data_IF_768872431252
#
_entry.id   IF_768872431252
#
_cell.length_a   1.000
_cell.length_b   1.000
_cell.length_c   1.000
_cell.angle_alpha   90.00
_cell.angle_beta   90.00
_cell.angle_gamma   90.00
#
_symmetry.space_group_name_H-M   'P 1'
#
loop_
_entity.id
_entity.type
_entity.pdbx_description
1 polymer ?
#
# COMPACT_ATOMS: atom_id res chain seq x y z
N UNK A 1 -9.06 64.30 39.56
CA UNK A 1 -8.66 63.01 38.72
C UNK A 1 -9.84 62.17 38.92
N UNK A 2 -9.81 61.44 37.62
CA UNK A 2 -11.05 60.91 36.85
C UNK A 2 -10.99 59.99 35.81
N UNK A 3 -10.53 58.32 36.44
CA UNK A 3 -10.14 57.76 35.94
C UNK A 3 -11.22 56.68 34.90
N UNK A 4 -11.19 57.28 33.17
CA UNK A 4 -11.89 56.63 32.57
C UNK A 4 -11.44 55.02 31.92
N UNK A 5 -12.32 54.19 32.05
CA UNK A 5 -11.70 52.50 31.61
C UNK A 5 -12.28 52.61 30.46
N UNK A 6 -11.55 52.13 29.86
CA UNK A 6 -11.70 51.43 28.23
C UNK A 6 -12.57 50.37 28.16
N UNK A 7 -13.56 49.94 27.52
CA UNK A 7 -13.98 48.74 27.51
C UNK A 7 -13.42 48.09 26.34
N UNK A 8 -12.82 46.84 25.89
CA UNK A 8 -12.65 46.36 24.97
C UNK A 8 -13.91 45.42 25.17
N UNK A 9 -14.04 44.96 23.89
CA UNK A 9 -15.67 44.48 23.45
C UNK A 9 -14.69 43.28 22.46
N UNK A 10 -13.92 42.17 22.75
CA UNK A 10 -13.80 41.55 21.83
C UNK A 10 -14.60 40.48 20.65
N UNK A 11 -14.26 40.64 19.43
CA UNK A 11 -14.91 40.46 18.51
C UNK A 11 -14.21 38.79 18.67
N UNK A 12 -15.28 37.77 18.57
CA UNK A 12 -15.03 36.13 18.55
C UNK A 12 -15.00 35.89 16.56
N UNK A 13 -14.27 35.39 16.30
CA UNK A 13 -13.75 35.07 15.08
C UNK A 13 -14.51 33.44 14.66
N UNK A 14 -15.91 33.31 14.70
CA UNK A 14 -16.22 32.26 14.27
C UNK A 14 -15.57 31.22 12.57
N UNK A 15 -14.59 30.31 12.61
CA UNK A 15 -14.26 29.42 11.92
C UNK A 15 -15.17 28.59 11.65
N UNK A 16 -16.40 28.87 10.65
CA UNK A 16 -17.17 27.89 9.74
C UNK A 16 -16.05 26.53 9.30
N UNK A 17 -15.34 25.77 9.68
CA UNK A 17 -15.13 24.31 9.07
C UNK A 17 -16.17 23.71 8.41
N UNK A 18 -16.21 23.82 7.47
CA UNK A 18 -16.86 23.41 6.22
C UNK A 18 -16.29 21.66 6.01
N UNK A 19 -16.64 20.64 6.65
CA UNK A 19 -16.97 19.73 6.65
C UNK A 19 -17.04 19.11 5.20
N UNK A 20 -15.86 19.23 4.04
CA UNK A 20 -15.96 18.42 2.70
C UNK A 20 -16.46 17.22 3.20
N UNK A 21 -17.55 16.59 2.69
CA UNK A 21 -17.67 15.20 2.70
C UNK A 21 -17.27 14.34 1.87
N UNK A 22 -16.17 13.86 2.83
CA UNK A 22 -14.97 12.54 1.72
C UNK A 22 -16.09 11.59 1.06
N UNK A 23 -16.64 11.80 -0.42
CA UNK A 23 -17.19 11.25 -1.05
C UNK A 23 -16.60 10.28 -1.57
N UNK A 24 -16.74 8.95 -1.26
CA UNK A 24 -16.47 7.41 -1.60
C UNK A 24 -17.41 7.09 -2.71
N UNK A 25 -16.91 7.78 -3.98
CA UNK A 25 -17.27 7.42 -5.10
C UNK A 25 -17.24 5.98 -5.84
N UNK A 26 -18.15 5.05 -5.52
CA UNK A 26 -18.91 3.99 -5.81
C UNK A 26 -18.57 4.42 -7.72
N UNK A 27 -17.74 4.16 -8.18
CA UNK A 27 -17.29 4.54 -9.39
C UNK A 27 -17.83 2.68 -10.41
N UNK A 28 -18.81 3.07 -11.11
CA UNK A 28 -18.80 1.76 -11.49
C UNK A 28 -17.45 1.47 -12.93
N UNK A 29 -17.71 -0.73 -12.48
CA UNK A 29 -16.72 -1.01 -13.49
C UNK A 29 -16.39 -0.59 -14.65
N UNK A 30 -15.50 -0.25 -14.98
CA UNK A 30 -14.70 0.27 -16.53
C UNK A 30 -14.95 -0.97 -17.00
N UNK A 31 -16.07 -0.82 -18.42
CA UNK A 31 -16.36 -1.62 -19.04
C UNK A 31 -15.00 -1.41 -20.63
N UNK A 32 -14.50 -0.38 -20.54
CA UNK A 32 -13.57 -0.14 -22.03
C UNK A 32 -12.20 0.68 -21.95
N UNK A 33 -11.20 0.67 -22.28
CA UNK A 33 -10.13 1.43 -21.77
C UNK A 33 -9.73 1.89 -21.10
N UNK A 34 -9.18 0.53 -20.12
CA UNK A 34 -8.36 0.74 -18.71
C UNK A 34 -7.16 -0.05 -18.83
N UNK A 35 -6.20 0.32 -17.77
CA UNK A 35 -5.24 -0.42 -17.05
C UNK A 35 -5.39 -0.90 -15.66
N UNK A 36 -4.99 -2.49 -15.97
CA UNK A 36 -5.43 -3.43 -14.66
C UNK A 36 -4.36 -3.18 -13.92
N UNK A 37 -3.86 -2.63 -12.54
CA UNK A 37 -2.98 -3.22 -12.02
C UNK A 37 -3.09 -4.15 -10.45
N UNK A 38 -1.96 -4.82 -10.73
CA UNK A 38 -1.92 -5.75 -9.39
C UNK A 38 -0.89 -5.95 -8.40
N UNK A 39 -1.20 -5.82 -7.07
CA UNK A 39 0.27 -5.70 -6.54
C UNK A 39 0.84 -7.70 -5.85
N UNK A 40 1.76 -7.82 -6.72
CA UNK A 40 2.21 -9.06 -6.19
C UNK A 40 3.80 -9.32 -4.82
N UNK A 41 3.66 -9.37 -3.98
CA UNK A 41 4.52 -10.01 -2.70
C UNK A 41 5.09 -11.48 -2.68
N UNK A 42 6.34 -11.17 -2.92
CA UNK A 42 6.84 -12.52 -2.68
C UNK A 42 7.44 -12.78 -1.25
N UNK A 43 7.13 -13.59 -0.55
CA UNK A 43 7.40 -14.32 0.90
C UNK A 43 8.07 -15.58 0.67
N UNK A 44 9.54 -15.11 0.54
CA UNK A 44 10.72 -16.60 0.49
C UNK A 44 11.68 -15.84 1.28
N UNK A 45 12.06 -16.65 2.72
CA UNK A 45 13.15 -16.50 3.08
C UNK A 45 13.56 -17.70 3.79
N UNK A 46 15.03 -18.92 3.20
CA UNK A 46 15.27 -19.87 3.54
C UNK A 46 15.81 -20.33 4.69
N UNK A 47 16.14 -18.91 5.68
CA UNK A 47 16.29 -19.17 7.04
C UNK A 47 15.39 -18.99 8.26
N UNK A 48 14.54 -18.40 7.91
CA UNK A 48 12.97 -18.30 8.38
C UNK A 48 11.79 -19.09 8.19
N UNK A 49 10.88 -18.91 9.31
CA UNK A 49 9.56 -20.07 9.39
C UNK A 49 8.84 -19.18 9.26
N UNK A 50 7.61 -19.16 9.03
CA UNK A 50 5.78 -18.47 9.18
C UNK A 50 6.36 -17.18 8.87
N UNK A 51 7.24 -16.84 7.27
CA UNK A 51 6.95 -15.78 7.13
C UNK A 51 6.19 -15.02 6.07
N UNK A 52 5.14 -15.64 6.44
CA UNK A 52 3.72 -15.57 5.75
C UNK A 52 2.55 -14.97 6.65
N UNK A 53 1.87 -14.11 6.99
CA UNK A 53 1.10 -13.57 7.86
C UNK A 53 -0.69 -14.05 7.41
N UNK A 54 -1.90 -14.13 8.55
CA UNK A 54 -2.90 -14.80 8.04
C UNK A 54 -3.83 -13.79 8.07
N UNK A 55 -3.39 -12.42 8.65
CA UNK A 55 -4.03 -11.46 8.17
C UNK A 55 -4.15 -10.97 7.13
N UNK A 56 -5.31 -10.07 6.80
CA UNK A 56 -5.57 -9.26 5.35
C UNK A 56 -4.47 -8.73 5.07
N UNK A 57 -3.97 -8.31 4.16
CA UNK A 57 -3.67 -6.78 3.72
C UNK A 57 -3.86 -5.44 3.02
N UNK A 58 -4.11 -4.72 3.34
CA UNK A 58 -5.33 -3.29 2.82
C UNK A 58 -4.26 -3.17 1.69
N UNK A 59 -4.67 -2.50 0.28
CA UNK A 59 -3.61 -2.36 -0.90
C UNK A 59 -4.10 -0.64 -0.91
N UNK A 60 -3.71 0.16 -1.32
CA UNK A 60 -4.39 1.76 -1.87
C UNK A 60 -3.04 2.45 -3.14
N UNK A 61 -3.72 2.10 -4.28
CA UNK A 61 -3.43 2.69 -4.76
C UNK A 61 -3.16 4.25 -5.25
N UNK A 62 -2.35 5.26 -5.14
CA UNK A 62 -2.36 6.47 -5.96
C UNK A 62 -1.84 6.55 -6.90
N UNK A 63 -2.41 7.58 -7.65
CA UNK A 63 -2.20 7.46 -9.47
C UNK A 63 -1.93 9.15 -9.74
N UNK A 64 -1.42 9.80 -10.76
CA UNK A 64 -0.57 10.76 -11.08
C UNK A 64 -0.78 11.58 -11.00
N UNK A 65 -2.85 11.78 -11.40
CA UNK A 65 -3.63 12.69 -10.77
C UNK A 65 -3.87 13.18 -9.81
N UNK A 66 -3.65 12.27 -8.66
CA UNK A 66 -3.43 12.59 -7.22
C UNK A 66 -4.68 11.66 -6.92
N UNK A 67 -5.66 10.76 -7.46
CA UNK A 67 -6.91 10.04 -6.78
C UNK A 67 -5.90 8.97 -6.24
N UNK A 68 -7.23 8.05 -5.30
CA UNK A 68 -6.71 7.21 -4.69
C UNK A 68 -8.10 6.28 -4.62
N UNK A 69 -7.69 4.97 -4.80
CA UNK A 69 -8.32 3.73 -5.17
C UNK A 69 -8.01 3.07 -4.15
N UNK A 70 -8.97 2.37 -3.38
CA UNK A 70 -9.02 1.33 -2.57
C UNK A 70 -8.74 0.25 -3.37
N UNK A 71 -7.18 -0.78 -2.99
CA UNK A 71 -7.17 -2.38 -3.20
C UNK A 71 -8.12 -2.96 -2.61
N UNK A 72 -9.03 -4.11 -3.30
CA UNK A 72 -8.97 -5.50 -2.34
C UNK A 72 -8.21 -6.00 -1.58
N UNK A 73 -8.60 -6.17 -0.79
CA UNK A 73 -7.45 -6.82 0.83
C UNK A 73 -7.13 -8.15 -0.63
N UNK A 74 -5.54 -8.01 -0.17
CA UNK A 74 -4.49 -9.48 -0.91
C UNK A 74 -5.16 -10.37 -0.24
N UNK A 75 -5.12 -11.33 -1.00
CA UNK A 75 -5.41 -12.71 -1.04
C UNK A 75 -5.17 -13.40 -0.32
N UNK A 76 -4.43 -13.68 0.85
CA UNK A 76 -4.00 -14.73 1.82
C UNK A 76 -3.60 -16.64 0.93
N UNK A 77 -2.69 -16.76 0.69
CA UNK A 77 -2.96 -17.95 0.13
C UNK A 77 -3.43 -18.78 1.51
N UNK A 78 -4.31 -20.18 1.42
CA UNK A 78 -4.34 -20.92 2.20
C UNK A 78 -3.18 -21.88 3.18
N UNK A 79 -1.79 -21.98 2.75
CA UNK A 79 -0.94 -21.80 3.68
C UNK A 79 0.03 -21.12 4.11
N UNK A 80 0.69 -21.10 5.16
CA UNK A 80 1.33 -20.18 5.58
C UNK A 80 3.22 -20.52 5.09
N UNK A 81 3.78 -19.03 4.92
CA UNK A 81 5.48 -19.58 4.54
C UNK A 81 6.16 -20.73 4.86
N UNK A 82 6.09 -21.76 4.92
CA UNK A 82 7.05 -22.55 5.23
C UNK A 82 8.42 -22.62 4.99
N UNK A 83 9.31 -22.67 5.49
CA UNK A 83 10.84 -22.44 5.33
C UNK A 83 11.21 -23.43 3.73
N UNK A 84 11.46 -22.17 3.33
CA UNK A 84 12.39 -22.05 1.86
C UNK A 84 11.33 -22.32 0.71
N UNK A 85 9.82 -22.70 1.09
CA UNK A 85 8.90 -22.08 0.24
C UNK A 85 8.32 -20.88 -0.15
N UNK A 86 8.23 -21.11 -1.73
CA UNK A 86 8.09 -19.33 -2.21
C UNK A 86 6.52 -19.58 -1.93
N UNK A 87 5.97 -18.17 -1.24
CA UNK A 87 4.83 -17.91 -1.54
C UNK A 87 4.36 -16.64 -2.33
N UNK A 88 3.50 -16.55 -3.32
CA UNK A 88 2.88 -15.67 -3.85
C UNK A 88 1.59 -14.92 -3.36
N UNK A 89 1.84 -13.69 -2.96
CA UNK A 89 0.50 -13.07 -1.93
C UNK A 89 0.10 -12.05 -3.35
N UNK A 90 -1.24 -12.11 -4.24
CA UNK A 90 -1.62 -11.16 -5.13
C UNK A 90 -2.60 -10.59 -4.95
N UNK A 91 -2.83 -9.12 -5.33
CA UNK A 91 -3.94 -8.12 -4.86
C UNK A 91 -5.06 -8.30 -6.00
N UNK A 92 -6.30 -8.76 -6.07
CA UNK A 92 -7.30 -8.37 -7.03
C UNK A 92 -6.88 -6.93 -7.71
N UNK A 93 -7.01 -7.45 -9.19
CA UNK A 93 -6.96 -6.26 -10.16
C UNK A 93 -7.70 -5.18 -10.02
N UNK A 94 -7.12 -3.82 -9.85
CA UNK A 94 -7.94 -2.29 -9.57
C UNK A 94 -7.86 -1.98 -11.47
N UNK A 95 -8.78 -1.91 -11.98
CA UNK A 95 -9.28 -1.03 -13.37
C UNK A 95 -8.60 0.84 -12.93
N UNK A 96 -7.89 1.52 -14.23
CA UNK A 96 -7.77 2.91 -13.65
C UNK A 96 -8.28 3.41 -15.67
N UNK A 97 -8.37 4.80 -15.67
CA UNK A 97 -8.92 5.02 -16.90
C UNK A 97 -7.05 4.78 -17.19
N UNK A 98 -6.62 5.14 -18.59
CA UNK A 98 -5.93 4.83 -19.24
C UNK A 98 -5.20 6.37 -19.53
N UNK A 99 -5.81 7.53 -18.85
CA UNK A 99 -4.83 8.74 -19.05
C UNK A 99 -4.02 8.97 -17.72
N UNK A 100 -4.45 7.83 -16.80
CA UNK A 100 -4.00 7.92 -15.42
C UNK A 100 -3.11 6.70 -15.05
N UNK A 101 -1.77 6.99 -14.49
CA UNK A 101 -0.82 6.13 -14.23
C UNK A 101 -0.57 6.38 -12.44
N UNK A 102 -0.51 4.86 -12.04
CA UNK A 102 -0.09 4.74 -10.26
C UNK A 102 1.26 5.60 -10.32
N UNK A 103 1.33 6.29 -9.27
CA UNK A 103 2.07 6.95 -8.75
C UNK A 103 3.08 6.53 -7.28
N UNK A 104 2.49 5.51 -6.58
CA UNK A 104 2.77 5.21 -5.48
C UNK A 104 1.48 4.03 -5.62
N UNK A 105 2.04 2.81 -4.37
CA UNK A 105 1.41 1.97 -3.45
C UNK A 105 1.51 2.10 -2.72
N UNK A 106 0.37 1.78 -1.41
CA UNK A 106 0.63 1.73 -0.26
C UNK A 106 0.10 0.17 0.59
N UNK A 107 0.68 -0.41 1.04
CA UNK A 107 -0.14 -1.90 1.81
C UNK A 107 0.14 -1.34 2.83
N UNK A 108 -0.89 -1.93 3.75
CA UNK A 108 -0.99 -1.90 5.39
C UNK A 108 -1.50 -3.47 5.68
N UNK A 109 -1.07 -3.59 7.26
CA UNK A 109 -1.57 -4.75 7.71
C UNK A 109 -2.87 -4.20 8.40
N UNK A 110 -3.58 -5.42 8.68
CA UNK A 110 -4.91 -5.36 9.36
C UNK A 110 -5.24 -5.65 10.55
N UNK A 111 -4.02 -6.24 11.05
CA UNK A 111 -3.77 -7.22 12.58
C UNK A 111 -2.52 -7.20 13.22
N UNK A 112 -2.50 -8.25 13.60
CA UNK A 112 -1.08 -8.40 14.57
C UNK A 112 -0.32 -9.27 14.11
N UNK A 113 -0.50 -10.14 13.32
CA UNK A 113 0.41 -11.05 12.57
C UNK A 113 1.12 -10.55 10.86
N UNK A 114 2.27 -11.05 11.53
CA UNK A 114 3.45 -10.23 10.67
C UNK A 114 3.57 -10.76 9.33
N UNK A 115 3.41 -9.95 8.12
CA UNK A 115 4.28 -10.70 6.93
C UNK A 115 5.50 -9.99 6.75
N UNK A 116 6.12 -11.05 6.26
CA UNK A 116 7.92 -10.68 5.55
C UNK A 116 7.75 -11.07 4.29
N UNK A 117 8.61 -9.97 3.86
CA UNK A 117 8.05 -10.31 2.25
C UNK A 117 9.56 -9.59 1.32
N UNK A 118 10.36 -10.34 0.59
CA UNK A 118 11.69 -9.78 -0.22
C UNK A 118 11.20 -8.89 -1.07
N UNK A 119 10.26 -9.43 -1.82
CA UNK A 119 9.98 -8.82 -3.28
C UNK A 119 8.63 -8.04 -3.03
N UNK A 120 8.41 -7.08 -3.39
CA UNK A 120 7.09 -6.16 -3.73
C UNK A 120 7.53 -5.85 -5.54
N UNK A 121 6.31 -6.32 -6.53
CA UNK A 121 6.17 -5.76 -7.49
C UNK A 121 5.05 -5.36 -7.96
N UNK A 122 4.78 -4.20 -8.82
CA UNK A 122 3.59 -3.63 -9.19
C UNK A 122 3.51 -4.45 -10.86
N UNK A 123 2.51 -5.11 -11.19
CA UNK A 123 2.03 -5.70 -12.38
C UNK A 123 0.62 -4.46 -13.17
N UNK A 124 1.60 -4.31 -14.52
CA UNK A 124 -0.04 -3.75 -15.01
C UNK A 124 0.07 -4.74 -16.09
N UNK A 125 -1.22 -4.42 -16.67
CA UNK A 125 -2.07 -5.34 -17.91
C UNK A 125 -3.25 -4.34 -18.34
N UNK A 126 -2.52 -4.25 -19.61
CA UNK A 126 -3.67 -3.83 -20.61
C UNK A 126 -4.99 -4.15 -20.97
N UNK A 127 -5.64 -3.84 -20.57
CA UNK A 127 -7.37 -4.23 -20.52
C UNK A 127 -8.28 -3.41 -21.62
N UNK A 128 -8.70 -4.01 -22.78
CA UNK A 128 -9.38 -2.81 -23.83
C UNK A 128 -8.97 -2.27 -24.80
N UNK A 129 -7.47 -2.88 -24.66
CA UNK A 129 -7.03 -2.77 -26.45
C UNK A 129 -7.31 -3.47 -27.33
N UNK A 130 -8.74 -4.19 -28.06
CA UNK A 130 -9.13 -5.60 -28.34
C UNK A 130 -7.91 -5.96 -29.49
N UNK A 131 -6.94 -5.19 -30.20
CA UNK A 131 -5.88 -6.30 -30.79
C UNK A 131 -4.75 -5.97 -30.93
N UNK A 132 -3.84 -5.28 -30.10
CA UNK A 132 -3.04 -5.54 -29.48
C UNK A 132 -2.09 -6.45 -28.61
N UNK A 133 -1.32 -7.21 -28.54
CA UNK A 133 -1.19 -8.06 -27.47
C UNK A 133 -0.57 -7.42 -26.35
N UNK A 134 -1.32 -8.25 -25.53
CA UNK A 134 -1.26 -7.97 -23.60
C UNK A 134 0.72 -7.58 -23.08
N UNK A 135 0.70 -6.41 -23.06
CA UNK A 135 1.97 -6.01 -22.87
C UNK A 135 1.97 -6.17 -21.29
N UNK A 136 2.24 -7.40 -20.74
CA UNK A 136 2.98 -7.17 -19.06
C UNK A 136 3.69 -6.17 -18.73
N UNK A 137 3.52 -5.51 -18.18
CA UNK A 137 4.52 -3.94 -17.69
C UNK A 137 4.38 -4.46 -16.38
N UNK A 138 6.06 -4.04 -15.74
CA UNK A 138 6.13 -4.24 -14.14
C UNK A 138 6.80 -2.48 -13.79
N UNK A 139 6.12 -1.34 -13.84
CA UNK A 139 5.70 -0.38 -13.45
C UNK A 139 6.80 0.05 -12.26
N UNK A 140 6.95 -1.32 -11.33
CA UNK A 140 7.36 -1.11 -10.13
C UNK A 140 8.04 -2.77 -9.56
N UNK A 141 9.33 -2.23 -8.96
CA UNK A 141 10.10 -3.87 -8.36
C UNK A 141 11.05 -3.17 -7.31
N UNK A 142 10.38 -3.68 -6.09
CA UNK A 142 11.34 -3.32 -4.97
C UNK A 142 11.80 -5.05 -4.65
N UNK A 143 13.03 -5.34 -4.81
CA UNK A 143 13.80 -6.46 -4.10
C UNK A 143 15.24 -6.10 -2.95
N UNK A 144 14.84 -6.56 -1.95
CA UNK A 144 16.00 -6.32 -0.90
C UNK A 144 16.71 -7.67 -0.75
N UNK A 145 16.57 -8.17 -2.24
CA UNK A 145 17.50 -9.49 -2.00
C UNK A 145 17.49 -10.58 -1.52
N UNK A 146 18.59 -11.45 -1.07
CA UNK A 146 18.74 -12.67 -0.13
C UNK A 146 18.99 -12.26 1.38
N UNK A 147 18.13 -12.51 2.24
CA UNK A 147 18.49 -12.28 3.45
C UNK A 147 17.85 -11.17 4.54
N UNK A 148 17.45 -10.34 3.88
CA UNK A 148 16.49 -9.17 4.41
C UNK A 148 15.14 -9.01 3.54
N UNK A 149 14.39 -8.46 4.22
CA UNK A 149 12.91 -8.50 3.48
C UNK A 149 12.11 -7.14 4.23
N UNK A 150 11.31 -6.60 3.83
CA UNK A 150 10.00 -5.86 4.43
C UNK A 150 9.25 -6.36 5.43
N UNK A 151 8.77 -5.94 6.38
CA UNK A 151 8.15 -6.73 7.23
C UNK A 151 6.60 -5.78 7.69
N UNK A 152 5.34 -6.17 7.51
CA UNK A 152 4.48 -5.36 7.81
C UNK A 152 3.43 -6.03 8.98
N UNK A 153 3.59 -5.43 9.73
CA UNK A 153 2.91 -5.76 10.95
C UNK A 153 2.56 -4.95 12.27
N UNK A 154 1.22 -5.01 13.00
CA UNK A 154 0.57 -4.20 13.13
C UNK A 154 1.22 -4.11 14.75
N UNK A 155 1.34 -5.28 15.47
CA UNK A 155 2.49 -5.86 16.85
C UNK A 155 3.62 -5.05 16.79
N UNK A 156 3.76 -4.29 17.73
CA UNK A 156 4.90 -4.04 18.03
C UNK A 156 6.38 -5.13 19.09
N UNK A 157 5.55 -6.48 19.12
CA UNK A 157 6.29 -7.28 19.33
C UNK A 157 7.25 -8.30 18.49
N UNK A 158 6.50 -7.73 17.58
CA UNK A 158 7.25 -8.54 16.46
C UNK A 158 8.68 -7.69 16.11
N UNK A 159 8.73 -6.89 16.46
CA UNK A 159 10.01 -5.42 16.30
C UNK A 159 11.02 -6.15 17.42
N UNK A 160 10.88 -7.20 18.53
CA UNK A 160 11.56 -7.22 19.57
C UNK A 160 11.64 -8.89 19.23
N UNK A 161 11.62 -9.83 18.20
CA UNK A 161 11.80 -11.28 17.98
C UNK A 161 13.00 -11.64 17.30
N UNK A 162 13.30 -12.70 17.15
CA UNK A 162 14.84 -13.45 16.93
C UNK A 162 14.97 -12.97 15.52
N UNK A 163 13.42 -12.90 14.58
CA UNK A 163 13.40 -12.51 12.82
C UNK A 163 13.75 -11.55 12.36
N UNK A 164 14.01 -10.09 13.81
CA UNK A 164 14.11 -9.04 13.31
C UNK A 164 15.48 -8.60 12.49
N UNK A 165 16.26 -9.83 12.80
CA UNK A 165 17.38 -9.65 12.04
C UNK A 165 17.51 -9.89 10.29
N UNK A 166 16.25 -10.53 9.88
CA UNK A 166 16.08 -10.94 8.49
C UNK A 166 14.71 -9.35 8.32
N UNK A 167 15.01 -7.93 8.72
CA UNK A 167 14.29 -7.22 8.40
C UNK A 167 14.87 -6.04 7.92
N UNK A 168 14.30 -5.16 7.16
CA UNK A 168 15.67 -4.51 6.19
C UNK A 168 14.72 -3.12 6.91
N UNK A 169 15.61 -2.29 6.82
CA UNK A 169 15.50 -0.68 7.63
C UNK A 169 15.20 -0.72 9.21
N UNK A 170 14.23 -0.33 9.76
CA UNK A 170 13.89 0.12 11.42
C UNK A 170 12.93 -0.70 12.18
N UNK A 171 12.77 -2.17 11.09
CA UNK A 171 11.70 -2.84 11.99
C UNK A 171 10.32 -3.37 10.89
N UNK A 172 9.25 -4.03 11.35
CA UNK A 172 8.30 -4.23 10.78
C UNK A 172 7.50 -2.64 11.06
N UNK A 173 6.52 -2.71 10.35
CA UNK A 173 5.83 -0.92 10.23
C UNK A 173 4.34 -1.82 9.77
N UNK A 174 3.50 -1.13 10.31
CA UNK A 174 1.93 -1.37 9.87
C UNK A 174 1.48 -0.87 8.76
N UNK A 175 2.54 0.37 7.94
CA UNK A 175 2.20 0.36 6.64
C UNK A 175 3.70 0.99 5.65
N UNK A 176 3.72 0.58 4.63
CA UNK A 176 4.77 0.90 3.56
C UNK A 176 4.03 1.04 2.38
N UNK A 177 5.02 1.82 1.97
CA UNK A 177 5.07 2.79 0.86
C UNK A 177 5.74 2.60 -0.41
N UNK A 178 5.46 2.07 -1.45
CA UNK A 178 5.96 2.08 -2.80
C UNK A 178 5.82 3.39 -3.98
N UNK A 179 6.91 3.79 -4.25
CA UNK A 179 6.94 4.77 -5.17
C UNK A 179 7.33 4.16 -6.43
N UNK A 180 6.49 4.70 -7.41
CA UNK A 180 6.81 4.31 -9.09
C UNK A 180 7.13 5.92 -9.53
N UNK A 181 8.32 5.27 -10.96
CA UNK A 181 8.99 6.31 -11.59
C UNK A 181 9.81 6.94 -11.20
N UNK A 182 10.67 7.45 -11.50
CA UNK A 182 12.07 8.42 -11.61
C UNK A 182 12.16 8.41 -9.68
N UNK A 183 13.31 7.82 -9.29
CA UNK A 183 13.62 7.52 -8.26
C UNK A 183 13.08 7.06 -7.20
N UNK A 184 12.37 5.30 -7.95
CA UNK A 184 11.38 4.18 -6.74
C UNK A 184 11.92 3.80 -5.72
N UNK A 185 11.47 4.57 -5.05
CA UNK A 185 11.85 4.12 -3.23
C UNK A 185 10.57 3.05 -2.51
N UNK A 186 10.79 2.45 -1.07
CA UNK A 186 10.24 1.87 -0.55
C UNK A 186 10.41 2.66 0.96
N UNK A 187 9.32 3.02 1.32
CA UNK A 187 9.31 3.48 3.04
C UNK A 187 8.32 2.95 3.76
#
# INVERSE_FOLDING_TARGET
MTNTFTKITSAALLIATTLAGVQTANAAPLTHNYRAYEVIMDCYNPAMENTGSKDALRVTFHTSSGKTYAGNKIMQPSTTCSRGNKIVYRSPQIALPNRDTISKVVVSASGQDALWTNKVQIHQYDKGAPNTGFKHLTPGNWDTGHGRGYCLSMDRGDNRAPWTSFVAGSGCAPKMTFQIGRGAQAH
#
